data_IF_620944670429
#
_entry.id   IF_620944670429
#
_cell.length_a   1.000
_cell.length_b   1.000
_cell.length_c   1.000
_cell.angle_alpha   90.00
_cell.angle_beta   90.00
_cell.angle_gamma   90.00
#
_symmetry.space_group_name_H-M   'P 1'
#
loop_
_entity.id
_entity.type
_entity.pdbx_description
1 polymer ?
#
# COMPACT_ATOMS: atom_id res chain seq x y z
N UNK A 1 -28.17 -0.08 21.93
CA UNK A 1 -26.99 0.61 22.25
C UNK A 1 -25.71 0.42 21.67
N UNK A 2 -24.73 0.99 20.85
CA UNK A 2 -23.60 1.03 20.37
C UNK A 2 -22.98 1.59 21.85
N UNK A 3 -21.78 0.40 21.64
CA UNK A 3 -20.70 1.32 23.43
C UNK A 3 -20.41 2.67 23.05
N UNK A 4 -19.24 3.28 23.57
CA UNK A 4 -18.62 4.44 23.51
C UNK A 4 -17.23 4.03 22.49
N UNK A 5 -16.85 2.70 23.44
CA UNK A 5 -15.58 1.67 23.16
C UNK A 5 -15.88 1.56 21.35
N UNK A 6 -17.23 0.97 21.24
CA UNK A 6 -17.47 0.65 19.34
C UNK A 6 -17.11 2.23 18.54
N UNK A 7 -18.25 3.15 19.00
CA UNK A 7 -17.73 4.03 18.31
C UNK A 7 -16.41 5.36 18.19
N UNK A 8 -15.36 4.88 19.07
CA UNK A 8 -14.43 4.64 19.18
C UNK A 8 -12.99 4.30 18.55
N UNK A 9 -13.74 3.05 18.21
CA UNK A 9 -12.82 2.37 17.51
C UNK A 9 -13.16 2.53 16.11
N UNK A 10 -14.49 2.68 15.55
CA UNK A 10 -15.05 3.21 14.15
C UNK A 10 -14.42 4.77 13.54
N UNK A 11 -14.40 5.55 14.70
CA UNK A 11 -13.59 6.81 14.37
C UNK A 11 -12.10 6.42 14.23
N UNK A 12 -11.31 6.06 15.25
CA UNK A 12 -10.40 5.36 14.82
C UNK A 12 -9.90 4.76 13.70
N UNK A 13 -10.89 3.74 13.01
CA UNK A 13 -10.70 3.56 11.62
C UNK A 13 -10.83 4.37 10.83
N UNK A 14 -11.73 4.79 10.71
CA UNK A 14 -12.15 5.90 9.22
C UNK A 14 -11.00 7.12 9.49
N UNK A 15 -10.22 8.21 10.62
CA UNK A 15 -9.45 8.43 10.68
C UNK A 15 -7.90 7.84 9.30
N UNK A 16 -7.68 6.53 10.10
CA UNK A 16 -6.26 5.88 9.89
C UNK A 16 -6.83 5.57 8.16
N UNK A 17 -7.63 5.08 7.84
CA UNK A 17 -8.16 4.55 6.29
C UNK A 17 -7.80 6.01 5.44
N UNK A 18 -8.01 6.94 6.38
CA UNK A 18 -7.73 7.89 4.83
C UNK A 18 -5.90 8.41 5.00
N UNK A 19 -5.07 7.85 5.57
CA UNK A 19 -3.49 8.31 5.50
C UNK A 19 -3.16 7.29 4.28
N UNK A 20 -2.49 8.58 4.29
CA UNK A 20 -1.79 8.04 2.30
C UNK A 20 -0.25 7.71 2.72
N UNK A 21 0.14 6.81 1.72
CA UNK A 21 1.50 6.73 1.59
C UNK A 21 2.59 7.91 1.03
N UNK A 22 3.53 8.29 1.62
CA UNK A 22 4.10 9.43 1.38
C UNK A 22 5.02 9.64 0.14
N UNK A 23 5.39 8.28 -0.42
CA UNK A 23 5.96 7.58 -2.20
C UNK A 23 4.49 7.67 -2.82
N UNK A 24 3.74 7.07 -2.56
CA UNK A 24 2.57 6.88 -3.58
C UNK A 24 1.17 7.90 -3.04
N UNK A 25 1.43 8.99 -3.14
CA UNK A 25 0.42 9.81 -2.27
C UNK A 25 -1.14 9.81 -2.84
N UNK A 26 -1.00 9.47 -3.99
CA UNK A 26 -2.72 8.65 -4.75
C UNK A 26 -3.39 7.47 -3.62
N UNK A 27 -2.56 6.68 -2.89
CA UNK A 27 -3.34 5.48 -2.42
C UNK A 27 -2.81 5.61 -0.74
N UNK A 28 -3.72 5.34 -0.48
CA UNK A 28 -4.12 5.19 1.09
C UNK A 28 -3.30 3.90 1.90
N UNK A 29 -3.01 4.02 2.87
CA UNK A 29 -2.22 2.62 3.46
C UNK A 29 -3.22 1.33 3.35
N UNK A 30 -4.85 1.90 3.92
CA UNK A 30 -5.99 0.77 3.37
C UNK A 30 -5.74 0.68 1.95
N UNK A 31 -5.52 1.31 0.71
CA UNK A 31 -5.57 0.72 -0.42
C UNK A 31 -4.36 -0.46 -1.04
N UNK A 32 -3.22 0.00 -0.18
CA UNK A 32 -1.83 -0.74 -0.46
C UNK A 32 -1.98 -2.06 0.66
N UNK A 33 -2.85 -2.04 1.05
CA UNK A 33 -3.27 -3.51 2.19
C UNK A 33 -2.21 -3.23 3.63
N UNK A 34 -1.21 -1.72 3.72
CA UNK A 34 -0.14 -2.02 4.86
C UNK A 34 -1.27 -1.68 5.97
N UNK A 35 -2.21 -1.19 5.99
CA UNK A 35 -3.06 -1.06 7.00
C UNK A 35 -3.86 -2.78 7.34
N UNK A 36 -3.16 -3.42 8.53
CA UNK A 36 -4.05 -4.35 8.65
C UNK A 36 -5.15 -4.52 9.65
N UNK A 37 -5.03 -4.13 10.99
CA UNK A 37 -6.45 -4.29 11.59
C UNK A 37 -6.12 -2.78 12.18
N UNK A 38 -7.35 -2.24 12.82
CA UNK A 38 -7.58 -1.52 14.00
C UNK A 38 -8.82 -1.81 14.42
N UNK A 39 -7.70 -2.52 16.26
CA UNK A 39 -8.50 -2.88 17.31
C UNK A 39 -8.23 -2.76 18.54
N UNK A 40 -9.00 -2.68 19.44
CA UNK A 40 -8.50 -2.68 20.88
C UNK A 40 -7.56 -3.66 21.80
N UNK A 41 -6.30 -3.36 21.69
CA UNK A 41 -5.25 -4.21 22.44
C UNK A 41 -5.60 -4.55 23.65
N UNK A 42 -4.57 -5.69 24.27
CA UNK A 42 -4.99 -6.48 25.64
C UNK A 42 -5.24 -5.37 26.87
N UNK A 43 -4.45 -4.19 26.66
CA UNK A 43 -4.44 -2.90 27.65
C UNK A 43 -5.63 -2.21 27.40
N UNK A 44 -6.72 -1.95 26.97
CA UNK A 44 -7.59 -1.31 26.06
C UNK A 44 -7.57 -0.32 25.26
N UNK A 45 -5.85 -0.13 24.87
CA UNK A 45 -5.93 1.34 24.21
C UNK A 45 -6.12 0.60 22.66
N UNK A 46 -6.50 1.73 21.73
CA UNK A 46 -6.81 1.84 20.17
C UNK A 46 -4.99 0.85 19.99
N UNK A 47 -5.02 0.10 18.94
CA UNK A 47 -4.16 -0.45 18.74
C UNK A 47 -4.36 -0.69 16.82
N UNK A 48 -3.24 0.11 16.01
CA UNK A 48 -3.27 -0.01 14.76
C UNK A 48 -2.10 -0.47 14.18
N UNK A 49 -2.75 -1.50 13.60
CA UNK A 49 -1.42 -2.68 12.56
C UNK A 49 -1.16 -2.60 11.32
N UNK A 50 -0.01 -2.19 11.17
CA UNK A 50 0.90 -2.12 9.91
C UNK A 50 1.78 -3.31 9.20
N UNK A 51 1.98 -2.95 7.86
CA UNK A 51 2.99 -4.51 7.73
C UNK A 51 3.74 -3.61 6.67
N UNK A 52 5.07 -3.58 6.04
CA UNK A 52 5.47 -2.97 5.57
C UNK A 52 5.60 -4.13 4.06
N UNK A 53 5.37 -2.91 2.55
CA UNK A 53 5.43 -3.76 1.35
C UNK A 53 7.05 -4.63 1.52
N UNK A 54 7.86 -4.24 2.26
CA UNK A 54 9.08 -5.06 2.23
C UNK A 54 9.84 -4.75 3.89
N UNK A 55 10.89 -5.89 3.84
CA UNK A 55 11.47 -5.47 5.32
C UNK A 55 12.32 -4.08 4.61
N UNK A 56 12.28 -3.53 5.93
CA UNK A 56 13.12 -1.87 5.89
C UNK A 56 12.35 -1.28 4.78
N UNK A 57 11.64 -0.86 4.88
CA UNK A 57 10.83 0.11 3.89
C UNK A 57 10.57 1.22 5.03
N UNK A 58 11.70 2.56 4.04
CA UNK A 58 12.07 3.81 4.95
C UNK A 58 10.87 4.30 4.92
N UNK A 59 9.43 4.33 4.58
CA UNK A 59 8.34 4.97 4.36
C UNK A 59 7.53 4.11 6.38
N UNK A 60 7.87 3.48 6.25
CA UNK A 60 6.85 2.95 7.76
C UNK A 60 7.33 3.94 9.18
N UNK A 61 8.52 4.72 8.89
CA UNK A 61 8.21 5.48 10.28
C UNK A 61 7.79 7.07 10.03
N UNK A 62 7.68 7.48 8.57
CA UNK A 62 6.55 8.48 8.39
C UNK A 62 5.33 7.79 7.73
N UNK A 63 4.57 6.75 7.57
CA UNK A 63 3.24 6.30 7.76
C UNK A 63 2.70 5.67 9.42
N UNK A 64 4.17 5.65 10.26
CA UNK A 64 3.30 5.86 12.27
C UNK A 64 2.90 7.05 12.55
N UNK A 65 3.69 7.77 12.15
CA UNK A 65 3.72 9.08 12.23
C UNK A 65 2.41 9.52 11.88
N UNK A 66 2.03 9.56 10.88
CA UNK A 66 0.98 10.03 9.71
C UNK A 66 -0.61 9.27 10.77
N UNK A 67 -0.31 8.06 10.80
CA UNK A 67 -1.38 7.28 11.83
C UNK A 67 -1.35 7.94 13.10
N UNK A 68 -0.13 8.20 13.62
CA UNK A 68 -0.64 8.98 14.82
C UNK A 68 -1.24 10.11 14.88
N UNK A 69 -0.72 11.11 13.98
CA UNK A 69 -1.57 12.59 13.80
C UNK A 69 -2.91 12.25 13.22
N UNK A 70 -3.55 11.36 12.76
CA UNK A 70 -4.48 11.19 11.74
C UNK A 70 -5.53 10.83 13.08
N UNK A 71 -4.54 10.01 14.31
CA UNK A 71 -5.76 9.38 15.53
C UNK A 71 -6.38 10.25 16.84
N UNK A 72 -4.90 11.59 16.51
CA UNK A 72 -4.65 12.81 17.30
C UNK A 72 -6.34 13.55 16.93
N UNK A 73 -6.07 13.53 15.50
CA UNK A 73 -6.93 14.84 14.83
C UNK A 73 -8.25 14.01 14.85
N UNK A 74 -8.37 12.86 15.37
CA UNK A 74 -10.05 12.14 15.76
C UNK A 74 -9.90 12.23 17.48
N UNK A 75 -9.34 13.37 18.04
CA UNK A 75 -9.52 13.44 19.57
C UNK A 75 -9.56 11.32 20.21
N UNK A 76 -8.24 10.98 19.45
CA UNK A 76 -7.58 9.66 20.23
C UNK A 76 -6.08 9.74 20.41
N UNK A 77 -6.21 10.23 21.81
CA UNK A 77 -5.04 10.20 22.23
C UNK A 77 -4.13 9.13 22.74
N UNK A 78 -4.89 8.19 23.13
CA UNK A 78 -4.08 6.55 24.03
C UNK A 78 -4.10 5.66 22.53
N UNK A 79 -2.92 5.91 22.03
CA UNK A 79 -3.36 4.69 20.86
C UNK A 79 -1.84 4.81 20.46
N UNK A 80 -1.64 2.86 19.80
CA UNK A 80 -0.65 2.26 19.76
C UNK A 80 -0.28 2.54 18.53
N UNK A 81 0.30 2.56 17.80
CA UNK A 81 0.80 1.83 16.24
C UNK A 81 1.45 0.62 16.21
N UNK A 82 1.94 -0.25 15.74
CA UNK A 82 2.13 -1.72 15.63
C UNK A 82 2.53 -2.37 14.19
N UNK A 83 3.78 -2.21 14.23
CA UNK A 83 4.14 -2.74 12.77
C UNK A 83 4.89 -4.42 13.20
N UNK A 84 3.75 -5.29 11.96
CA UNK A 84 3.99 -6.94 11.98
C UNK A 84 4.80 -6.79 10.84
N UNK A 85 5.61 -8.46 10.54
CA UNK A 85 6.46 -8.43 9.44
C UNK A 85 5.84 -9.81 8.58
N UNK A 86 4.68 -10.66 9.92
CA UNK A 86 4.26 -11.76 9.99
C UNK A 86 2.59 -11.53 10.07
N UNK A 87 1.75 -11.70 8.87
CA UNK A 87 2.20 -12.85 7.73
C UNK A 87 2.94 -11.72 6.84
N UNK A 88 3.86 -11.85 5.95
CA UNK A 88 4.54 -11.30 5.20
C UNK A 88 3.92 -9.95 4.02
N UNK A 89 3.82 -8.81 3.44
CA UNK A 89 2.95 -8.21 3.29
C UNK A 89 2.53 -8.83 1.61
N UNK A 90 1.61 -9.04 0.53
CA UNK A 90 1.43 -9.34 -0.54
C UNK A 90 0.98 -8.51 -1.55
N UNK A 91 0.95 -7.58 -2.52
CA UNK A 91 0.47 -6.93 -3.84
C UNK A 91 -1.14 -7.74 -3.85
N UNK A 92 -1.23 -8.91 -3.60
CA UNK A 92 -2.32 -9.45 -3.53
C UNK A 92 -3.56 -8.61 -1.92
N UNK A 93 -2.72 -8.03 -1.39
CA UNK A 93 -3.23 -7.30 -0.73
C UNK A 93 -4.12 -5.78 -1.45
N UNK A 94 -3.18 -5.26 -2.20
CA UNK A 94 -3.85 -3.61 -3.14
C UNK A 94 -5.10 -4.27 -3.59
N UNK A 95 -5.77 -3.08 -3.29
CA UNK A 95 -7.62 -2.81 -3.29
C UNK A 95 -7.34 -2.63 -4.84
N UNK A 96 -9.21 -2.98 -5.70
CA UNK A 96 -8.68 -2.60 -6.75
C UNK A 96 -9.15 -1.48 -7.09
N UNK A 97 -9.36 -0.45 -5.71
CA UNK A 97 -9.72 0.91 -5.97
C UNK A 97 -8.12 1.55 -6.12
N UNK A 98 -7.08 0.87 -5.49
CA UNK A 98 -5.60 1.32 -5.30
C UNK A 98 -4.97 1.10 -6.81
N UNK A 99 -5.48 0.04 -7.56
CA UNK A 99 -4.73 -0.64 -8.82
C UNK A 99 -5.21 0.42 -9.91
N UNK A 100 -6.40 1.19 -9.65
CA UNK A 100 -6.74 1.94 -10.82
C UNK A 100 -6.35 3.23 -10.53
N UNK A 101 -6.23 3.63 -8.85
CA UNK A 101 -5.50 4.57 -9.02
C UNK A 101 -3.63 5.50 -9.28
N UNK A 102 -3.40 3.69 -8.87
CA UNK A 102 -2.33 3.30 -9.56
C UNK A 102 -1.76 3.71 -10.97
N UNK A 103 -2.92 3.39 -12.17
CA UNK A 103 -2.68 3.30 -13.13
C UNK A 103 -2.94 4.70 -13.56
N UNK A 104 -4.01 5.28 -13.09
CA UNK A 104 -4.10 6.78 -13.30
C UNK A 104 -3.04 7.79 -12.98
N UNK A 105 -2.44 7.44 -11.86
CA UNK A 105 -1.43 7.81 -11.66
C UNK A 105 0.14 7.83 -12.72
N UNK A 106 -0.09 7.04 -13.96
CA UNK A 106 1.21 6.59 -14.28
C UNK A 106 1.86 5.37 -14.05
N UNK A 107 1.54 4.85 -12.75
CA UNK A 107 2.36 3.40 -12.43
C UNK A 107 1.34 2.26 -12.70
N UNK A 108 2.20 0.96 -13.09
CA UNK A 108 1.52 0.09 -13.88
C UNK A 108 1.52 -1.06 -12.50
N UNK A 109 -0.08 -1.34 -12.34
CA UNK A 109 -0.48 -2.23 -10.98
C UNK A 109 0.47 -3.77 -11.13
N UNK A 110 0.01 -4.31 -10.01
CA UNK A 110 0.86 -5.37 -10.25
C UNK A 110 -0.17 -6.60 -11.65
N UNK A 111 0.86 -7.06 -12.08
CA UNK A 111 0.29 -7.68 -13.49
C UNK A 111 -0.65 -8.85 -13.13
N UNK A 112 -0.59 -9.37 -11.86
CA UNK A 112 -0.46 -11.07 -11.89
C UNK A 112 -1.01 -11.26 -9.91
N UNK A 113 -1.36 -12.39 -9.56
CA UNK A 113 -0.94 -12.90 -8.16
C UNK A 113 0.54 -13.00 -7.62
N UNK A 114 0.50 -12.82 -6.52
CA UNK A 114 2.23 -12.87 -6.27
C UNK A 114 2.58 -14.07 -6.50
N UNK A 115 2.01 -15.29 -5.98
CA UNK A 115 2.58 -16.90 -6.34
C UNK A 115 2.56 -16.76 -7.73
N UNK A 116 1.82 -16.56 -8.29
CA UNK A 116 2.11 -17.09 -9.48
C UNK A 116 3.36 -16.50 -10.46
N UNK A 117 4.10 -15.44 -10.19
CA UNK A 117 5.52 -14.90 -10.47
C UNK A 117 6.11 -15.64 -9.90
N UNK A 118 6.49 -16.46 -9.15
CA UNK A 118 7.60 -17.46 -8.71
C UNK A 118 7.74 -18.70 -9.44
N UNK A 119 6.67 -18.97 -9.88
CA UNK A 119 6.49 -20.23 -10.70
C UNK A 119 6.86 -19.85 -12.27
N UNK A 120 5.94 -19.02 -12.88
CA UNK A 120 6.17 -18.69 -14.13
C UNK A 120 6.53 -17.36 -14.90
N UNK A 121 7.26 -16.63 -13.84
CA UNK A 121 7.88 -15.32 -14.73
C UNK A 121 7.37 -14.24 -14.55
N UNK A 122 7.52 -13.18 -15.24
CA UNK A 122 7.18 -11.89 -15.12
C UNK A 122 5.64 -12.10 -16.44
N UNK A 123 4.94 -11.76 -15.73
CA UNK A 123 3.43 -11.25 -16.13
C UNK A 123 3.44 -10.01 -17.32
N UNK A 124 3.50 -10.32 -18.69
CA UNK A 124 3.06 -9.60 -19.36
C UNK A 124 2.65 -7.41 -18.93
N UNK A 125 3.02 -6.50 -18.58
CA UNK A 125 3.17 -5.18 -18.06
C UNK A 125 2.66 -4.32 -19.04
N UNK A 126 1.32 -4.19 -18.51
CA UNK A 126 0.71 -3.09 -19.60
C UNK A 126 0.92 -1.65 -19.52
N UNK A 127 1.22 -1.36 -20.45
CA UNK A 127 1.75 0.78 -20.33
C UNK A 127 0.54 1.35 -19.58
N UNK A 128 0.75 1.58 -18.58
CA UNK A 128 -0.46 2.63 -17.94
C UNK A 128 -0.92 3.41 -18.79
N UNK A 129 0.04 4.17 -19.81
CA UNK A 129 -0.42 4.95 -20.67
C UNK A 129 -1.33 5.04 -22.11
N UNK A 130 -0.58 3.88 -23.08
CA UNK A 130 -1.40 3.76 -24.49
C UNK A 130 -1.99 2.02 -23.80
N UNK A 131 -1.89 1.38 -22.88
CA UNK A 131 -2.45 0.01 -22.68
C UNK A 131 -1.91 -1.02 -23.23
N UNK A 132 -0.75 -0.81 -24.26
CA UNK A 132 -0.04 -1.48 -25.30
C UNK A 132 0.68 -2.84 -24.30
N UNK A 133 0.59 -4.16 -24.26
CA UNK A 133 1.75 -4.79 -23.49
C UNK A 133 3.13 -5.20 -24.56
N UNK A 134 3.30 -4.33 -25.37
CA UNK A 134 3.94 -4.18 -26.12
C UNK A 134 5.92 -3.11 -24.89
N UNK A 135 5.84 -3.57 -23.98
CA UNK A 135 6.83 -3.27 -22.80
C UNK A 135 8.19 -4.16 -22.67
N UNK A 136 9.26 -3.32 -22.22
CA UNK A 136 10.28 -3.92 -21.62
C UNK A 136 10.97 -3.25 -20.19
N UNK A 137 11.46 -4.27 -19.28
CA UNK A 137 11.73 -3.93 -17.96
C UNK A 137 13.47 -3.15 -18.30
N UNK A 138 13.37 -2.25 -18.14
CA UNK A 138 14.97 -0.79 -17.85
C UNK A 138 15.73 -1.49 -16.64
N UNK A 139 14.66 -1.40 -15.64
CA UNK A 139 15.42 -1.65 -14.34
C UNK A 139 14.60 -2.33 -12.99
N UNK A 140 15.54 -3.47 -12.61
CA UNK A 140 14.24 -4.36 -11.48
C UNK A 140 14.36 -3.31 -10.57
N UNK A 141 14.71 -2.05 -10.51
CA UNK A 141 14.41 -1.45 -9.43
C UNK A 141 14.39 0.12 -9.48
N UNK A 142 13.10 0.76 -9.21
CA UNK A 142 12.66 2.29 -9.29
C UNK A 142 13.16 3.16 -8.33
N UNK A 143 12.98 4.15 -8.11
CA UNK A 143 12.72 4.78 -6.88
C UNK A 143 12.78 4.27 -5.55
N UNK A 144 12.05 3.09 -5.69
CA UNK A 144 11.88 2.50 -4.17
C UNK A 144 11.93 1.09 -4.63
N UNK A 145 12.20 0.10 -3.74
CA UNK A 145 12.51 -1.38 -4.07
C UNK A 145 11.26 -2.12 -4.56
N UNK A 146 10.19 -1.68 -4.06
CA UNK A 146 8.78 -2.23 -4.50
C UNK A 146 8.31 -1.94 -5.54
N UNK A 147 9.16 -1.13 -6.74
CA UNK A 147 8.96 -0.46 -8.17
C UNK A 147 9.97 -0.78 -9.07
N UNK A 148 9.79 -1.10 -9.91
CA UNK A 148 11.00 -1.67 -11.42
C UNK A 148 10.43 -0.59 -12.28
N UNK A 149 11.37 -0.31 -13.57
CA UNK A 149 11.37 0.66 -14.09
C UNK A 149 11.17 -0.04 -15.29
N UNK A 150 10.18 0.26 -16.27
CA UNK A 150 9.66 -0.20 -17.58
C UNK A 150 9.81 0.76 -18.65
N UNK A 151 9.61 0.71 -19.75
CA UNK A 151 9.67 1.19 -21.34
C UNK A 151 8.49 0.56 -22.07
N UNK A 152 7.34 1.33 -22.69
CA UNK A 152 6.60 1.33 -23.47
C UNK A 152 7.52 1.01 -24.80
N UNK A 153 7.81 0.74 -25.81
CA UNK A 153 7.97 0.26 -26.83
C UNK A 153 6.87 0.88 -28.07
N UNK A 154 6.16 0.87 -28.48
CA UNK A 154 4.73 1.50 -28.57
C UNK A 154 4.60 2.64 -28.41
N UNK A 155 4.74 3.41 -27.09
CA UNK A 155 4.85 5.25 -27.14
C UNK A 155 5.63 5.53 -26.55
N UNK A 156 6.64 4.52 -26.41
CA UNK A 156 8.16 5.13 -26.11
C UNK A 156 8.38 5.67 -24.43
N UNK A 157 7.33 5.77 -23.66
CA UNK A 157 7.25 6.39 -22.53
C UNK A 157 7.82 5.15 -21.37
N UNK A 158 8.55 5.85 -20.97
CA UNK A 158 9.15 5.23 -19.50
C UNK A 158 7.66 5.32 -18.69
N UNK A 159 7.94 4.09 -17.62
CA UNK A 159 6.92 3.67 -16.28
C UNK A 159 7.55 3.07 -15.08
N UNK A 160 6.65 3.58 -13.96
CA UNK A 160 7.21 2.94 -12.69
C UNK A 160 6.35 1.27 -13.20
N UNK A 161 6.59 0.22 -12.61
CA UNK A 161 5.50 -0.87 -12.27
C UNK A 161 5.55 -1.28 -11.21
N UNK A 162 4.83 -1.39 -10.42
CA UNK A 162 4.24 -1.83 -8.71
C UNK A 162 4.10 -3.47 -9.13
N UNK A 163 5.59 -3.56 -8.26
CA UNK A 163 5.86 -5.57 -8.45
C UNK A 163 4.48 -6.34 -7.89
N UNK A 164 4.60 -7.16 -8.32
CA UNK A 164 4.09 -8.66 -7.12
C UNK A 164 4.87 -9.14 -6.49
N UNK A 165 4.76 -8.82 -5.44
CA UNK A 165 5.61 -9.32 -3.67
C UNK A 165 4.54 -10.15 -3.29
#
# INVERSE_FOLDING_TARGET
MVSAQTEQLARARAAVETVCDPELPVLTIADLGVLRDVREGADGRIEVVITPTYSGCPAMHAIALDVEAALLGAGIDDARVTTVLAPAWSSDWLSEAGRRKLAAYGVAPPAGKAGRRALFGVDAVACPRCGSAATEQIAAFGSTACKAQWRCTACREPFDYFKCI
#
